data_IF_812578386940
#
_entry.id   IF_812578386940
#
_cell.length_a   1.000
_cell.length_b   1.000
_cell.length_c   1.000
_cell.angle_alpha   90.00
_cell.angle_beta   90.00
_cell.angle_gamma   90.00
#
_symmetry.space_group_name_H-M   'P 1'
#
loop_
_entity.id
_entity.type
_entity.pdbx_description
1 polymer ?
#
# COMPACT_ATOMS: atom_id res chain seq x y z
N UNK A 1 -16.81 13.16 9.80
CA UNK A 1 -15.84 13.06 8.67
C UNK A 1 -15.29 11.52 8.80
N UNK A 2 -14.88 10.99 7.40
CA UNK A 2 -14.07 9.43 8.01
C UNK A 2 -13.04 10.10 8.38
N UNK A 3 -12.20 9.46 9.29
CA UNK A 3 -10.81 9.86 9.64
C UNK A 3 -9.94 8.81 8.43
N UNK A 4 -8.70 9.71 8.34
CA UNK A 4 -7.88 9.24 7.29
C UNK A 4 -7.03 7.74 7.30
N UNK A 5 -7.77 6.91 6.14
CA UNK A 5 -7.21 5.83 5.97
C UNK A 5 -6.02 5.60 5.95
N UNK A 6 -5.68 5.10 7.10
CA UNK A 6 -4.16 4.56 7.33
C UNK A 6 -4.04 2.75 7.25
N UNK A 7 -3.10 2.74 6.35
CA UNK A 7 -2.85 1.51 6.20
C UNK A 7 -1.71 0.80 7.03
N UNK A 8 -1.36 -0.27 7.65
CA UNK A 8 -0.88 -0.54 8.40
C UNK A 8 0.06 -1.83 7.74
N UNK A 9 0.15 -2.12 6.50
CA UNK A 9 0.85 -2.87 6.13
C UNK A 9 0.37 -2.90 4.21
N UNK A 10 1.26 -3.94 3.14
CA UNK A 10 1.28 -4.08 2.34
C UNK A 10 -0.11 -4.65 1.16
N UNK A 11 -0.54 -5.13 2.23
CA UNK A 11 -2.08 -5.92 1.94
C UNK A 11 -3.50 -4.54 2.34
N UNK A 12 -3.34 -3.90 3.42
CA UNK A 12 -4.22 -2.83 3.91
C UNK A 12 -3.95 -1.60 2.52
N UNK A 13 -2.38 -1.29 2.03
CA UNK A 13 -2.44 -0.44 1.23
C UNK A 13 -2.86 -0.67 -0.52
N UNK A 14 -2.45 -2.20 -0.68
CA UNK A 14 -3.42 -2.92 -1.90
C UNK A 14 -5.04 -2.38 -1.99
N UNK A 15 -6.24 -3.02 -0.41
CA UNK A 15 -7.39 -2.53 -0.36
C UNK A 15 -7.29 -0.67 -0.32
N UNK A 16 -6.43 -0.38 0.52
CA UNK A 16 -6.98 1.02 -0.07
C UNK A 16 -6.69 1.59 -1.44
N UNK A 17 -5.62 1.16 -2.71
CA UNK A 17 -5.66 1.35 -3.63
C UNK A 17 -6.81 0.90 -4.57
N UNK A 18 -7.45 0.14 -4.17
CA UNK A 18 -8.78 -0.33 -5.15
C UNK A 18 -10.13 0.12 -4.51
N UNK A 19 -10.11 0.52 -3.31
CA UNK A 19 -11.25 1.72 -3.48
C UNK A 19 -10.87 2.67 -3.80
N UNK A 20 -9.56 3.38 -4.45
CA UNK A 20 -9.47 4.88 -4.38
C UNK A 20 -9.62 4.37 -6.48
N UNK A 21 -10.19 2.95 -7.14
CA UNK A 21 -9.98 2.57 -8.25
C UNK A 21 -9.14 2.13 -8.93
N UNK A 22 -7.94 1.59 -7.79
CA UNK A 22 -6.71 1.15 -9.19
C UNK A 22 -6.84 -0.45 -8.86
N UNK A 23 -8.09 -1.13 -9.35
CA UNK A 23 -7.87 -2.45 -8.75
C UNK A 23 -7.63 -3.29 -9.33
N UNK A 24 -6.93 -5.03 -8.67
CA UNK A 24 -6.20 -5.57 -9.23
C UNK A 24 -4.49 -5.60 -9.17
N UNK A 25 -4.52 -4.69 -8.13
CA UNK A 25 -3.10 -4.86 -7.82
C UNK A 25 -2.52 -5.91 -6.95
N UNK A 26 -1.81 -6.08 -7.13
CA UNK A 26 -1.35 -7.27 -6.05
C UNK A 26 -0.03 -6.32 -5.63
N UNK A 27 0.93 -7.53 -4.61
CA UNK A 27 1.86 -6.99 -3.23
C UNK A 27 2.83 -6.96 -4.12
N UNK A 28 3.35 -7.36 -5.50
CA UNK A 28 4.47 -7.08 -6.40
C UNK A 28 4.74 -5.93 -7.07
N UNK A 29 3.06 -6.04 -7.69
CA UNK A 29 2.85 -4.56 -8.39
C UNK A 29 3.10 -3.19 -7.92
N UNK A 30 2.86 -3.19 -6.70
CA UNK A 30 2.68 -2.25 -5.54
C UNK A 30 4.18 -2.04 -5.26
N UNK A 31 4.93 -3.09 -4.55
CA UNK A 31 6.51 -2.78 -4.88
C UNK A 31 7.04 -2.22 -5.69
N UNK A 32 6.67 -2.58 -7.17
CA UNK A 32 7.06 -1.93 -8.33
C UNK A 32 6.26 -0.91 -8.88
N UNK A 33 5.41 -0.30 -8.52
CA UNK A 33 4.74 0.89 -8.75
C UNK A 33 5.44 2.08 -8.98
N UNK A 34 5.12 2.67 -10.37
CA UNK A 34 6.10 4.24 -10.28
C UNK A 34 5.19 4.75 -9.42
N UNK A 35 4.05 4.66 -9.08
CA UNK A 35 2.87 5.80 -8.29
C UNK A 35 3.10 5.49 -7.20
N UNK A 36 4.39 5.03 -6.20
CA UNK A 36 4.02 4.69 -5.03
C UNK A 36 5.73 5.65 -4.83
N UNK A 37 5.57 6.70 -3.96
CA UNK A 37 7.14 6.85 -3.12
C UNK A 37 7.19 6.61 -1.92
N UNK A 38 8.27 5.63 -1.76
CA UNK A 38 8.46 5.65 -0.30
C UNK A 38 9.43 5.93 0.67
N UNK A 39 8.34 6.91 2.07
CA UNK A 39 9.28 7.37 2.77
C UNK A 39 9.02 7.01 4.05
N UNK A 40 10.76 6.69 4.75
CA UNK A 40 10.51 6.18 6.00
C UNK A 40 10.98 4.46 5.86
N UNK A 41 11.04 4.09 4.99
CA UNK A 41 11.48 2.71 5.11
C UNK A 41 10.69 1.88 3.45
N UNK A 42 11.38 1.22 2.69
CA UNK A 42 10.35 0.72 1.41
C UNK A 42 9.74 -0.49 2.01
N UNK A 43 9.24 -1.54 0.54
CA UNK A 43 8.13 -2.42 0.81
C UNK A 43 9.01 -3.86 2.05
N UNK A 44 9.73 -3.67 2.08
CA UNK A 44 10.79 -4.36 2.86
C UNK A 44 10.34 -4.41 4.25
N UNK A 45 10.35 -2.74 4.54
CA UNK A 45 10.05 -2.33 5.89
C UNK A 45 8.68 -2.26 6.34
N UNK A 46 7.80 -2.38 5.22
CA UNK A 46 6.19 -2.54 5.40
C UNK A 46 6.01 -4.07 5.09
N UNK A 47 6.70 -4.96 4.80
CA UNK A 47 6.50 -5.85 4.93
C UNK A 47 7.09 -6.78 6.38
N UNK A 48 7.37 -6.01 7.29
CA UNK A 48 7.47 -6.41 8.64
C UNK A 48 6.32 -6.56 9.31
N UNK A 49 6.26 -8.18 9.78
CA UNK A 49 5.16 -8.27 10.54
C UNK A 49 3.85 -8.29 10.67
N UNK A 50 3.40 -9.08 9.98
CA UNK A 50 1.76 -9.83 11.22
C UNK A 50 2.26 -10.92 12.03
#
# INVERSE_FOLDING_TARGET
MPTEATAFGLHDLSVFLERAGLLGLDVVDLVNSPLIEWRGGGPSAWSAVH
#
